data_IF_138623480202
#
_entry.id   IF_138623480202
#
_cell.length_a   1.000
_cell.length_b   1.000
_cell.length_c   1.000
_cell.angle_alpha   90.00
_cell.angle_beta   90.00
_cell.angle_gamma   90.00
#
_symmetry.space_group_name_H-M   'P 1'
#
loop_
_entity.id
_entity.type
_entity.pdbx_description
1 polymer ?
#
# COMPACT_ATOMS: atom_id res chain seq x y z
N UNK A 1 -3.76 -11.93 17.32
CA UNK A 1 -3.50 -12.62 15.85
C UNK A 1 -1.73 -12.62 16.41
N UNK A 2 -1.26 -13.70 15.58
CA UNK A 2 0.03 -13.86 15.62
C UNK A 2 1.06 -14.15 17.07
N UNK A 3 0.22 -14.87 18.03
CA UNK A 3 0.83 -15.00 19.64
C UNK A 3 2.40 -15.88 19.72
N UNK A 4 2.11 -16.72 18.50
CA UNK A 4 3.13 -17.61 18.23
C UNK A 4 4.59 -17.04 17.82
N UNK A 5 4.49 -15.81 17.25
CA UNK A 5 5.72 -15.49 16.59
C UNK A 5 6.43 -14.36 18.06
N UNK A 6 7.65 -15.09 17.70
CA UNK A 6 8.69 -13.79 19.26
C UNK A 6 8.64 -12.62 18.62
N UNK A 7 7.87 -11.88 18.54
CA UNK A 7 8.61 -10.73 18.00
C UNK A 7 8.62 -9.54 19.17
N UNK A 8 9.90 -8.60 19.15
CA UNK A 8 10.21 -8.01 19.83
C UNK A 8 8.78 -6.34 20.44
N UNK A 9 9.18 -5.78 21.67
CA UNK A 9 8.07 -5.05 21.89
C UNK A 9 8.32 -3.72 20.99
N UNK A 10 9.28 -3.80 20.37
CA UNK A 10 9.09 -2.30 18.99
C UNK A 10 7.89 -2.79 17.61
N UNK A 11 8.12 -4.07 17.84
CA UNK A 11 7.01 -4.37 16.48
C UNK A 11 5.13 -3.25 17.22
N UNK A 12 5.26 -4.15 18.38
CA UNK A 12 4.11 -3.65 18.79
C UNK A 12 3.83 -2.46 19.08
N UNK A 13 5.25 -1.24 19.29
CA UNK A 13 4.86 -0.18 19.53
C UNK A 13 4.65 0.95 17.81
N UNK A 14 5.46 -0.11 17.03
CA UNK A 14 5.47 1.32 15.85
C UNK A 14 3.75 0.65 15.33
N UNK A 15 3.57 -0.77 15.53
CA UNK A 15 2.20 -0.50 14.88
C UNK A 15 0.94 -0.07 15.55
N UNK A 16 0.86 0.25 17.24
CA UNK A 16 0.43 1.35 18.12
C UNK A 16 0.59 2.61 17.03
N UNK A 17 1.71 3.05 17.09
CA UNK A 17 1.57 4.04 16.28
C UNK A 17 0.69 4.32 14.85
N UNK A 18 0.93 3.39 14.31
CA UNK A 18 0.51 3.24 12.68
C UNK A 18 -1.18 3.17 12.96
N UNK A 19 -1.84 2.70 14.19
CA UNK A 19 -3.10 2.44 14.42
C UNK A 19 -4.08 4.23 14.88
N UNK A 20 -2.81 4.55 15.12
CA UNK A 20 -3.10 6.22 16.38
C UNK A 20 -3.23 7.12 14.32
N UNK A 21 -2.24 7.05 13.96
CA UNK A 21 -2.16 7.93 12.01
C UNK A 21 -3.17 7.08 11.59
N UNK A 22 -4.45 5.88 11.71
CA UNK A 22 -5.40 6.29 10.82
C UNK A 22 -6.50 5.64 11.27
N UNK A 23 -6.43 6.30 12.74
CA UNK A 23 -7.62 6.86 13.38
C UNK A 23 -7.68 8.14 13.01
N UNK A 24 -6.88 9.22 13.12
CA UNK A 24 -6.39 10.51 12.93
C UNK A 24 -6.84 10.42 11.42
N UNK A 25 -6.39 9.46 10.23
CA UNK A 25 -6.64 9.59 9.25
C UNK A 25 -8.21 9.19 8.64
N UNK A 26 -8.77 8.63 9.37
CA UNK A 26 -10.33 8.29 9.13
C UNK A 26 -10.75 9.51 10.14
N UNK A 27 -10.77 9.99 10.92
CA UNK A 27 -11.86 11.51 11.26
C UNK A 27 -11.60 12.41 10.51
N UNK A 28 -10.28 12.95 9.89
CA UNK A 28 -10.02 13.71 8.51
C UNK A 28 -10.95 13.64 7.96
N UNK A 29 -11.12 12.66 7.06
CA UNK A 29 -11.47 11.87 5.94
C UNK A 29 -13.17 12.30 6.20
N UNK A 30 -13.15 10.97 7.54
CA UNK A 30 -14.79 11.75 7.89
C UNK A 30 -15.18 13.05 8.18
N UNK A 31 -14.71 13.59 8.79
CA UNK A 31 -15.31 14.99 8.83
C UNK A 31 -15.32 15.82 7.15
N UNK A 32 -14.72 15.93 6.68
CA UNK A 32 -14.53 16.11 5.13
C UNK A 32 -15.72 15.51 4.17
N UNK A 33 -15.77 14.72 4.59
CA UNK A 33 -17.26 13.71 4.18
C UNK A 33 -18.52 15.08 4.48
N UNK A 34 -18.49 15.00 5.88
CA UNK A 34 -19.54 15.54 6.32
C UNK A 34 -19.74 16.98 5.76
N UNK A 35 -18.77 17.78 5.84
CA UNK A 35 -18.55 18.76 5.27
C UNK A 35 -19.16 18.89 3.54
N UNK A 36 -19.09 18.03 3.18
CA UNK A 36 -19.65 17.33 1.81
C UNK A 36 -20.97 17.12 1.78
N UNK A 37 -21.84 16.97 2.68
CA UNK A 37 -23.24 16.58 3.13
C UNK A 37 -23.14 15.00 2.72
N UNK A 38 -21.94 14.35 3.11
CA UNK A 38 -22.12 12.83 3.41
C UNK A 38 -21.84 12.40 4.48
N UNK A 39 -21.64 10.86 4.68
CA UNK A 39 -21.11 10.21 5.87
C UNK A 39 -20.59 9.16 5.13
N UNK A 40 -19.42 8.66 6.79
CA UNK A 40 -19.08 7.32 6.53
C UNK A 40 -19.98 5.94 5.73
N UNK A 41 -20.38 5.26 4.29
CA UNK A 41 -21.21 4.20 4.50
C UNK A 41 -22.00 5.09 3.22
N UNK A 42 -21.97 6.11 2.96
CA UNK A 42 -22.97 6.61 1.74
C UNK A 42 -22.87 6.35 0.68
N UNK A 43 -21.16 6.47 -0.01
CA UNK A 43 -20.66 6.04 -0.98
C UNK A 43 -19.86 5.27 -1.57
N UNK A 44 -20.08 3.95 -2.52
CA UNK A 44 -19.81 2.81 -3.13
C UNK A 44 -17.80 2.87 -2.34
N UNK A 45 -18.05 1.80 -1.63
CA UNK A 45 -16.16 1.54 -1.84
C UNK A 45 -15.92 0.15 -2.02
N UNK A 46 -14.90 0.26 -2.35
CA UNK A 46 -14.48 -1.70 -2.29
C UNK A 46 -13.82 -2.05 -1.08
N UNK A 47 -14.24 -3.29 -0.47
CA UNK A 47 -13.38 -4.44 0.30
C UNK A 47 -12.29 -4.67 0.28
N UNK A 48 -11.18 -4.43 -0.27
CA UNK A 48 -10.38 -5.05 -0.59
C UNK A 48 -9.41 -4.86 0.39
N UNK A 49 -8.78 -3.60 1.22
CA UNK A 49 -8.28 -3.82 2.25
C UNK A 49 -9.00 -5.06 3.49
N UNK A 50 -10.30 -5.32 3.38
CA UNK A 50 -10.55 -6.33 4.64
C UNK A 50 -10.35 -7.63 3.55
N UNK A 51 -10.71 -7.71 2.26
CA UNK A 51 -10.35 -9.08 1.59
C UNK A 51 -8.75 -9.27 1.67
N UNK A 52 -8.30 -8.55 1.70
CA UNK A 52 -6.35 -8.56 1.91
C UNK A 52 -6.35 -9.63 3.65
N UNK A 53 -6.93 -8.32 4.40
CA UNK A 53 -6.87 -8.87 5.82
C UNK A 53 -7.47 -9.87 6.29
N UNK A 54 -8.43 -10.61 5.56
CA UNK A 54 -9.19 -11.89 6.06
C UNK A 54 -8.02 -13.27 5.38
N UNK A 55 -7.99 -12.79 3.97
CA UNK A 55 -7.05 -13.76 3.68
C UNK A 55 -5.45 -14.13 4.40
N UNK A 56 -5.23 -12.76 4.47
CA UNK A 56 -3.72 -12.93 5.27
C UNK A 56 -3.94 -13.21 6.66
N UNK A 57 -4.93 -13.77 7.32
CA UNK A 57 -5.32 -13.52 9.15
C UNK A 57 -3.91 -14.36 9.29
N UNK A 58 -4.03 -15.67 9.08
CA UNK A 58 -3.30 -16.68 8.97
C UNK A 58 -1.53 -16.63 9.23
N UNK A 59 -0.65 -15.68 8.33
CA UNK A 59 0.50 -15.53 7.88
C UNK A 59 0.84 -13.85 7.95
N UNK A 60 1.58 -14.20 8.95
CA UNK A 60 2.40 -12.75 9.59
C UNK A 60 3.04 -12.49 8.05
N UNK A 61 3.93 -12.54 7.42
CA UNK A 61 4.81 -12.57 6.52
C UNK A 61 3.92 -12.04 5.53
N UNK A 62 2.43 -12.87 5.07
CA UNK A 62 1.81 -12.20 4.06
C UNK A 62 0.93 -11.32 4.48
N UNK A 63 0.61 -10.98 5.67
CA UNK A 63 -0.12 -9.58 6.22
C UNK A 63 0.58 -8.41 5.80
N UNK A 64 2.28 -8.47 5.68
CA UNK A 64 3.11 -7.53 5.89
C UNK A 64 3.51 -7.00 4.67
N UNK A 65 3.46 -8.12 3.67
CA UNK A 65 3.56 -8.35 2.49
C UNK A 65 2.63 -8.07 1.61
N UNK A 66 1.26 -8.03 2.01
CA UNK A 66 0.07 -7.24 1.80
C UNK A 66 -0.21 -6.06 1.86
N UNK A 67 -0.64 -6.05 3.13
CA UNK A 67 -1.34 -4.17 3.63
C UNK A 67 0.22 -3.32 3.62
N UNK A 68 1.03 -3.41 4.28
CA UNK A 68 1.78 -2.22 4.07
C UNK A 68 2.83 -2.10 2.58
N UNK A 69 2.95 -3.41 2.36
CA UNK A 69 3.97 -3.02 1.06
C UNK A 69 3.57 -3.29 -0.43
N UNK A 70 2.21 -3.62 -0.11
CA UNK A 70 1.27 -3.72 -1.27
C UNK A 70 0.18 -2.16 -1.29
N UNK A 71 -0.38 -2.44 -0.80
CA UNK A 71 -1.60 -1.48 -0.41
C UNK A 71 -1.25 -0.16 0.10
N UNK A 72 -0.73 -0.06 1.39
CA UNK A 72 -0.27 1.62 1.44
C UNK A 72 0.74 1.92 0.44
N UNK A 73 1.59 1.18 -0.01
CA UNK A 73 2.79 1.30 -1.09
C UNK A 73 2.01 2.00 -2.40
N UNK A 74 0.57 1.20 -2.61
CA UNK A 74 -0.19 2.40 -3.70
C UNK A 74 -0.22 3.69 -3.20
N UNK A 75 -1.21 3.53 -2.16
CA UNK A 75 -1.26 4.85 -1.40
C UNK A 75 -0.28 5.69 -2.14
N UNK A 76 1.15 5.63 -1.76
CA UNK A 76 2.16 6.34 -1.71
C UNK A 76 2.57 7.05 -3.58
N UNK A 77 1.58 5.91 -4.96
CA UNK A 77 1.81 6.30 -6.07
C UNK A 77 0.45 6.86 -6.77
N UNK A 78 -0.92 6.86 -5.47
CA UNK A 78 -1.95 7.27 -6.63
C UNK A 78 -2.79 8.95 -5.95
N UNK A 79 -1.89 8.73 -4.48
CA UNK A 79 -2.31 10.27 -3.81
C UNK A 79 -1.45 11.62 -4.13
N UNK A 80 -0.62 11.24 -4.83
CA UNK A 80 -0.21 12.79 -5.37
C UNK A 80 -1.18 13.30 -7.12
N UNK A 81 -1.69 12.35 -7.53
CA UNK A 81 -2.54 12.66 -8.64
C UNK A 81 -3.60 13.33 -8.18
N UNK A 82 -4.17 12.63 -7.10
CA UNK A 82 -5.74 12.69 -6.26
C UNK A 82 -5.61 14.33 -5.99
N UNK A 83 -4.48 14.43 -5.60
CA UNK A 83 -4.37 15.72 -4.51
C UNK A 83 -4.48 16.75 -5.61
N UNK A 84 -3.46 16.62 -6.94
CA UNK A 84 -3.37 17.43 -8.11
C UNK A 84 -5.15 18.03 -8.57
N UNK A 85 -5.61 17.33 -8.60
CA UNK A 85 -6.81 16.78 -9.07
C UNK A 85 -7.96 17.45 -7.97
N UNK A 86 -8.04 17.31 -6.89
CA UNK A 86 -8.73 17.75 -6.25
C UNK A 86 -8.43 19.80 -5.54
N UNK A 87 -6.59 20.19 -6.16
CA UNK A 87 -6.51 21.44 -6.39
C UNK A 87 -7.28 21.94 -7.43
N UNK A 88 -7.54 21.41 -8.39
CA UNK A 88 -7.89 21.84 -10.00
C UNK A 88 -9.49 22.29 -9.94
N UNK A 89 -9.75 21.53 -8.98
CA UNK A 89 -11.41 21.29 -8.71
C UNK A 89 -11.96 22.55 -7.45
N UNK A 90 -10.88 22.77 -7.16
CA UNK A 90 -10.85 24.07 -5.83
C UNK A 90 -11.77 23.24 -4.45
N UNK A 91 -11.00 21.85 -4.46
CA UNK A 91 -11.27 21.40 -3.34
C UNK A 91 -9.41 21.16 -2.12
N UNK A 92 -9.31 22.35 -1.74
CA UNK A 92 -7.78 22.46 -1.66
C UNK A 92 -8.01 21.82 -0.03
N UNK A 93 -8.84 22.41 0.88
CA UNK A 93 -9.19 21.23 2.00
C UNK A 93 -9.06 19.88 2.38
N UNK A 94 -9.52 19.12 1.15
CA UNK A 94 -9.34 17.71 1.17
C UNK A 94 -7.87 17.36 0.32
N UNK A 95 -7.49 18.02 -0.16
CA UNK A 95 -5.90 18.30 -0.94
C UNK A 95 -4.98 18.11 0.43
N UNK A 96 -5.06 19.28 1.04
CA UNK A 96 -4.26 19.63 2.79
C UNK A 96 -4.57 18.34 3.05
N UNK A 97 -5.46 17.58 3.48
CA UNK A 97 -5.91 16.38 4.09
C UNK A 97 -4.91 15.14 3.60
N UNK A 98 -5.20 14.52 2.66
CA UNK A 98 -4.70 13.60 1.81
C UNK A 98 -3.13 14.21 1.52
N UNK A 99 -2.91 15.28 1.53
CA UNK A 99 -0.97 15.83 1.90
C UNK A 99 -0.70 14.95 3.02
N UNK A 100 -1.01 15.42 4.40
CA UNK A 100 -0.89 14.99 5.65
C UNK A 100 -0.34 13.30 5.64
N UNK A 101 -2.29 12.63 5.17
CA UNK A 101 -1.61 11.27 5.11
C UNK A 101 -0.54 10.78 4.37
N UNK A 102 -0.66 11.01 2.90
CA UNK A 102 0.50 11.00 1.82
C UNK A 102 1.82 10.68 2.92
N UNK A 103 2.31 11.46 3.60
CA UNK A 103 3.41 11.90 4.61
C UNK A 103 3.76 10.89 5.26
N UNK A 104 2.39 10.52 6.28
CA UNK A 104 2.60 9.26 7.51
C UNK A 104 2.56 8.33 6.21
N UNK A 105 2.01 7.81 5.16
CA UNK A 105 2.04 6.50 4.65
C UNK A 105 3.25 6.27 4.35
N UNK A 106 4.26 7.06 3.97
CA UNK A 106 5.84 6.95 4.04
C UNK A 106 6.21 6.20 4.98
N UNK A 107 5.89 6.54 6.32
CA UNK A 107 6.42 5.84 7.29
C UNK A 107 5.62 4.75 7.98
N UNK A 108 4.57 4.15 7.58
CA UNK A 108 3.64 3.22 7.53
C UNK A 108 4.16 1.78 6.96
N UNK A 109 4.71 2.37 5.39
CA UNK A 109 4.81 1.08 4.45
C UNK A 109 6.91 1.01 4.93
N UNK A 110 7.69 2.25 5.29
CA UNK A 110 8.30 2.16 6.42
C UNK A 110 8.77 0.97 7.08
N UNK A 111 7.55 0.93 8.21
CA UNK A 111 7.62 0.50 9.08
C UNK A 111 7.12 -1.26 8.81
N UNK A 112 6.47 -1.82 7.43
CA UNK A 112 5.68 -2.27 7.05
C UNK A 112 7.19 -3.27 6.61
N UNK A 113 8.36 -1.95 6.09
CA UNK A 113 9.46 -2.69 5.22
C UNK A 113 10.27 -3.66 6.09
N UNK A 114 10.59 -2.60 7.49
CA UNK A 114 11.19 -2.84 8.55
C UNK A 114 10.50 -4.33 9.23
N UNK A 115 9.85 -4.54 9.46
CA UNK A 115 9.02 -5.62 9.94
C UNK A 115 8.99 -7.35 9.34
N UNK A 116 8.88 -6.73 7.69
CA UNK A 116 9.10 -7.81 6.57
C UNK A 116 10.25 -8.47 6.68
N UNK A 117 11.77 -7.35 6.50
CA UNK A 117 12.94 -8.16 6.61
C UNK A 117 13.28 -8.34 8.32
N UNK A 118 12.49 -7.90 9.28
CA UNK A 118 13.17 -8.93 10.36
C UNK A 118 12.52 -10.51 10.19
N UNK A 119 10.99 -10.28 9.73
CA UNK A 119 10.68 -11.52 10.11
C UNK A 119 10.86 -12.88 8.93
N UNK A 120 11.52 -12.29 7.76
CA UNK A 120 12.30 -12.68 7.06
C UNK A 120 13.75 -13.14 7.41
N UNK A 121 14.13 -12.61 8.67
CA UNK A 121 15.52 -12.79 9.07
C UNK A 121 15.30 -14.00 9.89
N UNK A 122 14.39 -13.79 10.76
CA UNK A 122 14.23 -14.69 11.35
C UNK A 122 14.19 -16.53 10.98
N UNK A 123 13.55 -16.65 9.94
CA UNK A 123 13.49 -17.75 9.22
C UNK A 123 14.50 -18.47 8.17
N UNK A 124 15.51 -17.17 7.80
CA UNK A 124 16.65 -16.98 6.70
C UNK A 124 15.96 -17.06 5.52
N UNK A 125 15.04 -16.49 5.41
CA UNK A 125 14.59 -16.34 3.86
C UNK A 125 14.83 -14.91 3.36
N UNK A 126 15.21 -15.31 1.73
CA UNK A 126 15.83 -13.76 1.18
C UNK A 126 14.68 -13.14 0.87
N UNK A 127 14.03 -11.72 1.26
CA UNK A 127 13.32 -10.76 1.21
C UNK A 127 12.68 -10.44 0.27
N UNK A 128 13.00 -10.65 -1.24
CA UNK A 128 12.58 -10.12 -2.26
C UNK A 128 12.06 -11.08 -2.83
N UNK A 129 12.16 -12.60 -3.08
CA UNK A 129 11.94 -13.46 -3.51
C UNK A 129 10.58 -14.11 -2.67
N UNK A 130 10.72 -14.13 -1.31
CA UNK A 130 9.88 -14.27 -0.13
C UNK A 130 8.70 -13.24 -0.64
N UNK A 131 8.66 -11.90 -0.92
CA UNK A 131 8.12 -10.89 -0.98
C UNK A 131 6.96 -11.37 -2.47
N UNK A 132 8.09 -11.53 -3.83
CA UNK A 132 7.06 -11.92 -5.06
C UNK A 132 6.16 -13.09 -4.68
N UNK A 133 6.55 -14.42 -3.75
CA UNK A 133 5.75 -15.58 -3.76
C UNK A 133 4.76 -15.17 -2.92
N UNK A 134 4.68 -14.06 -1.86
CA UNK A 134 3.35 -13.97 -1.32
C UNK A 134 2.59 -12.76 -2.05
N UNK A 135 3.21 -11.95 -3.24
CA UNK A 135 2.65 -11.20 -4.17
C UNK A 135 1.45 -11.98 -4.69
N UNK A 136 2.45 -12.72 -5.56
CA UNK A 136 1.63 -13.85 -6.19
C UNK A 136 0.09 -14.81 -5.56
N UNK A 137 0.45 -14.99 -4.28
CA UNK A 137 -0.27 -15.98 -3.62
C UNK A 137 -1.66 -14.85 -3.41
N UNK A 138 -1.02 -13.97 -2.88
CA UNK A 138 -2.67 -13.40 -1.95
C UNK A 138 -2.89 -12.26 -2.50
N UNK A 139 -2.13 -11.57 -3.85
CA UNK A 139 -2.35 -10.31 -4.48
C UNK A 139 -3.20 -10.94 -5.59
N UNK A 140 -4.60 -9.98 -5.89
CA UNK A 140 -5.03 -10.58 -7.05
C UNK A 140 -5.49 -9.76 -8.02
N UNK A 141 -4.54 -8.27 -7.84
CA UNK A 141 -4.62 -7.43 -8.42
C UNK A 141 -3.35 -7.16 -9.24
N UNK A 142 -3.16 -6.20 -10.15
CA UNK A 142 -2.03 -5.77 -10.91
C UNK A 142 -0.64 -5.00 -10.06
N UNK A 143 0.42 -4.88 -9.94
CA UNK A 143 0.97 -3.92 -10.00
C UNK A 143 1.44 -2.42 -11.04
N UNK A 144 0.65 -1.54 -11.21
CA UNK A 144 0.83 -0.64 -12.12
C UNK A 144 1.50 0.45 -11.96
N UNK A 145 2.92 0.76 -13.12
CA UNK A 145 2.85 2.04 -12.82
C UNK A 145 2.25 3.03 -13.11
N UNK A 146 2.53 4.12 -12.76
CA UNK A 146 3.95 5.25 -12.25
C UNK A 146 3.85 4.53 -11.13
N UNK A 147 4.91 4.39 -10.22
CA UNK A 147 5.50 4.46 -9.00
C UNK A 147 6.22 5.39 -8.43
N UNK A 148 5.89 5.77 -7.61
CA UNK A 148 6.23 7.32 -6.83
C UNK A 148 7.61 6.44 -6.03
N UNK A 149 8.83 6.76 -6.86
CA UNK A 149 9.83 5.95 -6.82
C UNK A 149 10.61 6.57 -5.43
N UNK A 150 10.19 7.97 -5.42
CA UNK A 150 10.84 8.99 -4.40
C UNK A 150 10.62 8.65 -2.98
N UNK A 151 9.08 8.29 -2.99
CA UNK A 151 8.27 7.69 -1.58
C UNK A 151 8.80 6.74 -1.50
N UNK A 152 8.55 5.62 -1.80
CA UNK A 152 8.69 4.54 -1.71
C UNK A 152 10.78 4.30 -1.68
N UNK A 153 11.37 5.18 -1.90
CA UNK A 153 12.70 4.93 -1.60
C UNK A 153 13.13 5.33 0.12
N UNK A 154 12.19 6.31 0.02
CA UNK A 154 11.90 7.18 1.74
C UNK A 154 11.47 6.35 2.45
N UNK A 155 10.74 5.39 2.24
CA UNK A 155 10.03 4.43 2.89
C UNK A 155 11.27 2.76 2.93
N UNK A 156 12.34 3.12 2.44
CA UNK A 156 13.27 2.03 1.98
C UNK A 156 12.71 0.56 1.30
N UNK A 157 12.05 0.98 0.55
CA UNK A 157 11.35 -0.16 -0.24
C UNK A 157 11.78 -0.22 -1.95
N UNK A 158 12.73 -0.84 -1.89
CA UNK A 158 13.49 -1.17 -3.46
C UNK A 158 12.55 -1.51 -4.27
N UNK A 159 13.43 -0.80 -5.68
CA UNK A 159 12.55 -1.15 -6.83
C UNK A 159 12.33 -2.59 -6.95
N UNK A 160 13.60 -3.46 -6.57
CA UNK A 160 13.44 -4.66 -6.68
C UNK A 160 12.08 -5.63 -6.05
N UNK A 161 11.65 -5.35 -5.35
CA UNK A 161 10.55 -5.92 -5.13
C UNK A 161 9.43 -5.82 -6.24
N UNK A 162 9.04 -4.95 -6.34
CA UNK A 162 7.78 -4.18 -7.05
C UNK A 162 8.20 -4.10 -8.62
N UNK A 163 9.12 -3.67 -8.76
CA UNK A 163 9.37 -3.59 -10.56
C UNK A 163 9.79 -5.05 -11.37
N UNK A 164 10.06 -6.20 -10.30
CA UNK A 164 9.58 -7.49 -11.71
C UNK A 164 8.39 -7.69 -11.73
N UNK A 165 7.14 -7.30 -10.78
CA UNK A 165 6.21 -7.52 -10.91
C UNK A 165 5.36 -6.81 -11.46
N UNK A 166 5.96 -5.36 -11.65
CA UNK A 166 4.78 -4.75 -12.09
C UNK A 166 4.60 -5.21 -13.96
N UNK A 167 3.30 -5.31 -13.90
CA UNK A 167 2.56 -5.16 -15.39
C UNK A 167 2.41 -3.75 -15.95
N UNK A 168 3.35 -3.87 -17.35
CA UNK A 168 3.38 -2.96 -18.43
C UNK A 168 2.54 -3.16 -19.48
N UNK A 169 1.72 -1.81 -19.96
CA UNK A 169 0.97 -2.06 -20.70
C UNK A 169 1.92 -2.11 -22.23
N UNK A 170 3.36 -1.47 -22.23
CA UNK A 170 3.85 -1.40 -23.24
C UNK A 170 4.58 -2.38 -23.94
N UNK A 171 4.79 -3.46 -23.02
CA UNK A 171 5.31 -4.79 -23.07
C UNK A 171 4.52 -5.60 -24.24
N UNK A 172 3.09 -5.91 -24.01
CA UNK A 172 2.16 -6.18 -24.36
C UNK A 172 1.93 -6.61 -25.29
N UNK A 173 2.15 -5.12 -26.67
CA UNK A 173 1.84 -4.80 -27.61
C UNK A 173 2.56 -5.93 -28.75
N UNK A 174 1.76 -7.27 -29.52
CA UNK A 174 2.25 -8.36 -30.38
C UNK A 174 2.73 -7.97 -31.47
N UNK A 175 3.75 -7.82 -31.96
CA UNK A 175 4.00 -7.49 -33.74
C UNK A 175 3.09 -7.96 -34.19
N UNK A 176 1.95 -7.57 -34.65
CA UNK A 176 0.89 -7.46 -35.58
C UNK A 176 1.67 -8.27 -37.27
N UNK A 177 1.22 -9.71 -36.87
CA UNK A 177 1.17 -10.19 -38.18
C UNK A 177 0.73 -9.62 -39.83
N UNK A 178 2.23 -9.31 -40.20
CA UNK A 178 2.34 -8.43 -41.61
C UNK A 178 1.36 -9.87 -42.29
N UNK A 179 0.05 -9.26 -43.00
CA UNK A 179 -0.58 -10.29 -43.69
C UNK A 179 0.51 -9.54 -45.22
N UNK A 180 1.23 -10.37 -45.77
CA UNK A 180 1.96 -9.95 -47.14
C UNK A 180 0.74 -10.55 -47.88
N UNK A 181 0.12 -9.63 -48.84
CA UNK A 181 -0.10 -9.95 -49.95
C UNK A 181 0.74 -10.72 -51.02
#
# INVERSE_FOLDING_TARGET
>A
RFTAAPLPLDFYHDWLGVADDEARHFLMLSNRLADLDAAYGDLAAHDGLWQAADATKHDLLARLAIAPLVLEARGLDVTPTMIERLQAVGDAETAAALNIIMTDEITHVSVGKRWFDYVCGLDRLDPVSTWHNLVKRYFHGDLKPPFNIAARNAARFSAAFYGPLAVRDDLVASPSRRHDA
#
